data_IF_755489937110
#
_entry.id   IF_755489937110
#
_cell.length_a   1.000
_cell.length_b   1.000
_cell.length_c   1.000
_cell.angle_alpha   90.00
_cell.angle_beta   90.00
_cell.angle_gamma   90.00
#
_symmetry.space_group_name_H-M   'P 1'
#
loop_
_entity.id
_entity.type
_entity.pdbx_description
1 polymer ?
#
# COMPACT_ATOMS: atom_id res chain seq x y z
N UNK A 1 17.40 -40.00 23.82
CA UNK A 1 16.57 -40.25 22.79
C UNK A 1 15.50 -38.58 22.25
N UNK A 2 15.33 -38.65 23.31
CA UNK A 2 14.05 -37.21 23.23
C UNK A 2 14.88 -35.89 22.69
N UNK A 3 15.91 -35.35 23.24
CA UNK A 3 16.77 -34.32 23.06
C UNK A 3 17.19 -33.78 21.51
N UNK A 4 17.72 -35.03 20.66
CA UNK A 4 18.16 -34.99 19.61
C UNK A 4 17.04 -34.89 18.37
N UNK A 5 15.79 -35.18 18.82
CA UNK A 5 14.91 -34.93 18.14
C UNK A 5 14.17 -33.35 18.46
N UNK A 6 14.27 -33.08 19.06
CA UNK A 6 14.12 -31.46 19.46
C UNK A 6 14.77 -30.31 18.64
N UNK A 7 16.11 -30.84 19.03
CA UNK A 7 17.35 -30.17 18.07
C UNK A 7 16.84 -30.33 16.77
N UNK A 8 16.46 -31.51 16.06
CA UNK A 8 16.56 -31.68 14.70
C UNK A 8 15.07 -30.77 14.27
N UNK A 9 14.20 -30.57 15.04
CA UNK A 9 13.02 -30.14 14.69
C UNK A 9 13.15 -28.43 14.70
N UNK A 10 14.34 -28.07 15.66
CA UNK A 10 14.83 -26.39 15.79
C UNK A 10 15.21 -26.55 14.42
N UNK A 11 16.14 -27.12 13.57
CA UNK A 11 16.85 -26.89 12.75
C UNK A 11 16.60 -26.60 11.86
N UNK A 12 14.68 -27.70 11.76
CA UNK A 12 14.04 -27.59 10.24
C UNK A 12 13.09 -26.37 10.68
N UNK A 13 12.66 -25.87 11.69
CA UNK A 13 11.82 -25.18 11.91
C UNK A 13 12.67 -23.76 11.25
N UNK A 14 14.06 -23.52 11.37
CA UNK A 14 15.07 -22.15 11.53
C UNK A 14 15.41 -22.62 9.61
N UNK A 15 14.99 -22.90 9.16
CA UNK A 15 15.21 -23.80 7.81
C UNK A 15 14.40 -23.12 7.12
N UNK A 16 12.82 -23.74 7.56
CA UNK A 16 11.84 -23.33 7.20
C UNK A 16 11.50 -21.35 7.27
N UNK A 17 11.82 -21.17 8.13
CA UNK A 17 11.52 -19.73 8.32
C UNK A 17 12.63 -19.02 7.54
N UNK A 18 13.32 -19.16 7.10
CA UNK A 18 14.59 -18.49 6.41
C UNK A 18 14.03 -18.89 4.84
N UNK A 19 13.66 -19.75 4.27
CA UNK A 19 13.43 -19.95 3.22
C UNK A 19 11.87 -19.47 2.65
N UNK A 20 10.89 -19.03 3.95
CA UNK A 20 9.59 -17.94 4.07
C UNK A 20 9.87 -16.63 3.69
N UNK A 21 11.45 -15.84 4.27
CA UNK A 21 11.51 -14.77 4.49
C UNK A 21 12.10 -14.38 3.64
N UNK A 22 13.16 -15.67 2.92
CA UNK A 22 13.93 -15.20 1.72
C UNK A 22 12.73 -14.69 0.34
N UNK A 23 11.74 -15.70 0.81
CA UNK A 23 10.74 -15.71 -0.26
C UNK A 23 9.83 -14.50 -0.42
N UNK A 24 9.24 -14.11 0.89
CA UNK A 24 9.29 -12.40 1.24
C UNK A 24 9.40 -11.40 -0.08
N UNK A 25 11.02 -11.31 0.39
CA UNK A 25 11.95 -10.26 0.15
C UNK A 25 12.04 -10.68 -1.03
N UNK A 26 12.03 -11.63 -2.07
CA UNK A 26 11.81 -11.96 -3.46
C UNK A 26 10.36 -11.26 -3.75
N UNK A 27 9.46 -11.25 -3.39
CA UNK A 27 8.08 -10.82 -3.74
C UNK A 27 7.83 -9.54 -3.95
N UNK A 28 8.50 -8.89 -3.36
CA UNK A 28 8.69 -7.17 -2.73
C UNK A 28 9.58 -6.53 -3.51
N UNK A 29 10.96 -7.61 -3.98
CA UNK A 29 12.11 -6.89 -4.78
C UNK A 29 11.30 -6.75 -6.09
N UNK A 30 10.40 -8.17 -6.27
CA UNK A 30 9.77 -8.19 -7.89
C UNK A 30 9.04 -7.29 -8.46
N UNK A 31 8.27 -6.89 -7.62
CA UNK A 31 7.01 -6.00 -7.40
C UNK A 31 7.73 -4.47 -7.35
N UNK A 32 8.57 -4.07 -7.00
CA UNK A 32 9.55 -3.07 -7.22
C UNK A 32 10.22 -2.52 -8.69
N UNK A 33 10.36 -3.79 -9.34
CA UNK A 33 10.91 -3.53 -10.71
C UNK A 33 10.23 -3.22 -11.66
N UNK A 34 8.63 -4.55 -11.48
CA UNK A 34 7.84 -4.04 -12.34
C UNK A 34 7.14 -2.31 -12.37
N UNK A 35 7.18 -1.97 -10.76
CA UNK A 35 6.87 -0.91 -11.30
C UNK A 35 7.55 0.49 -11.54
N UNK A 36 8.97 -0.04 -11.38
CA UNK A 36 10.26 1.17 -11.81
C UNK A 36 10.15 0.56 -13.52
N UNK A 37 9.45 -0.53 -13.96
CA UNK A 37 9.72 -0.27 -15.69
C UNK A 37 8.66 -0.09 -16.08
N UNK A 38 7.14 0.13 -15.25
CA UNK A 38 5.82 0.90 -15.71
C UNK A 38 6.31 1.94 -15.36
N UNK A 39 6.66 2.89 -14.39
CA UNK A 39 7.06 3.94 -14.87
C UNK A 39 7.88 4.68 -15.81
N UNK A 40 9.36 3.77 -16.16
CA UNK A 40 10.43 4.09 -17.35
C UNK A 40 9.72 3.95 -18.57
N UNK A 41 8.56 2.91 -18.62
CA UNK A 41 7.56 2.73 -19.97
C UNK A 41 6.32 3.61 -20.36
N UNK A 42 6.18 4.71 -19.14
CA UNK A 42 4.86 5.43 -18.70
C UNK A 42 3.64 5.02 -19.38
N UNK A 43 3.48 3.58 -18.44
CA UNK A 43 2.07 2.13 -18.91
C UNK A 43 1.26 3.34 -17.74
N UNK A 44 0.22 3.92 -18.18
CA UNK A 44 -0.54 4.71 -17.92
C UNK A 44 -1.74 2.73 -17.72
N UNK A 45 -2.44 2.65 -15.98
CA UNK A 45 -3.75 1.99 -16.15
C UNK A 45 -4.56 2.59 -15.04
N UNK A 46 -6.16 2.30 -15.68
CA UNK A 46 -7.02 3.32 -14.86
C UNK A 46 -7.81 1.70 -14.62
N UNK A 47 -7.64 1.87 -12.93
CA UNK A 47 -8.26 1.01 -11.97
C UNK A 47 -8.72 1.38 -10.42
N UNK A 48 -9.59 0.87 -9.98
CA UNK A 48 -10.41 0.89 -8.57
C UNK A 48 -9.42 0.80 -7.51
N UNK A 49 -9.53 1.76 -6.79
CA UNK A 49 -8.15 1.81 -5.56
C UNK A 49 -8.90 2.42 -4.71
N UNK A 50 -8.42 2.44 -3.28
CA UNK A 50 -8.39 2.99 -2.00
C UNK A 50 -7.61 3.98 -1.66
N UNK A 51 -8.04 5.08 -1.95
CA UNK A 51 -6.88 6.57 -2.16
C UNK A 51 -6.94 7.43 -0.34
N UNK A 52 -5.86 7.73 0.03
CA UNK A 52 -6.21 8.72 1.07
C UNK A 52 -6.15 9.91 0.45
N UNK A 53 -6.64 10.78 0.55
CA UNK A 53 -6.94 12.47 -0.10
C UNK A 53 -7.08 13.79 0.98
N UNK A 54 -5.93 14.37 0.57
CA UNK A 54 -5.39 15.53 1.61
C UNK A 54 -6.23 16.67 0.80
N UNK A 55 -6.85 17.21 1.19
CA UNK A 55 -7.65 18.58 0.61
C UNK A 55 -7.07 19.95 1.46
N UNK A 56 -7.11 20.62 1.18
CA UNK A 56 -6.27 21.88 1.37
C UNK A 56 -6.89 23.33 1.34
N UNK A 57 -7.15 24.43 1.90
CA UNK A 57 -7.81 25.89 1.28
C UNK A 57 -9.09 25.78 1.90
N UNK A 58 -10.04 27.05 1.72
CA UNK A 58 -11.59 27.49 2.00
C UNK A 58 -11.86 27.94 0.46
N UNK A 59 -12.56 27.25 -0.16
CA UNK A 59 -13.07 26.04 -0.38
C UNK A 59 -12.19 25.28 -0.58
N UNK A 60 -12.06 23.85 0.56
CA UNK A 60 -11.46 22.70 0.21
C UNK A 60 -10.83 22.30 -0.92
N UNK A 61 -9.65 22.07 -1.68
CA UNK A 61 -9.40 21.55 -2.97
C UNK A 61 -7.92 20.43 -2.77
N UNK A 62 -8.33 19.08 -3.37
CA UNK A 62 -7.27 18.23 -3.41
C UNK A 62 -6.39 19.00 -3.77
N UNK A 63 -5.08 18.32 -2.39
CA UNK A 63 -3.87 18.68 -2.34
C UNK A 63 -3.13 17.49 -3.01
N UNK A 64 -3.00 16.51 -2.13
CA UNK A 64 -2.14 15.37 -2.41
C UNK A 64 -3.08 14.12 -2.32
N UNK A 65 -3.12 12.85 -2.89
CA UNK A 65 -3.32 11.55 -3.13
C UNK A 65 -2.22 10.66 -2.97
N UNK A 66 -2.76 9.46 -1.73
CA UNK A 66 -2.30 8.29 -1.66
C UNK A 66 -2.85 7.07 -2.15
N UNK A 67 -2.35 6.17 -2.96
CA UNK A 67 -2.33 5.03 -2.71
C UNK A 67 -2.55 4.21 -1.13
N UNK A 68 -3.46 3.34 -0.99
CA UNK A 68 -3.69 2.72 0.26
C UNK A 68 -3.75 1.32 0.08
N UNK A 69 -3.44 0.49 0.69
CA UNK A 69 -3.39 -1.51 0.08
C UNK A 69 -5.10 -1.67 0.64
N UNK A 70 -5.78 -1.35 1.59
CA UNK A 70 -7.10 -1.49 2.04
C UNK A 70 -7.63 -0.65 2.86
N UNK A 71 -8.94 -0.68 2.94
CA UNK A 71 -9.85 0.31 3.83
C UNK A 71 -9.09 0.55 5.31
N UNK A 72 -8.85 -0.29 5.97
CA UNK A 72 -8.34 -0.32 7.06
C UNK A 72 -7.46 0.41 7.87
N UNK A 73 -6.31 0.23 6.42
CA UNK A 73 -5.07 0.87 6.65
C UNK A 73 -5.04 2.44 6.27
N UNK A 74 -6.06 2.70 4.82
CA UNK A 74 -6.66 3.89 4.78
C UNK A 74 -6.92 4.92 5.78
N UNK A 75 -8.22 4.44 6.65
CA UNK A 75 -8.10 4.69 8.13
C UNK A 75 -7.26 5.34 9.06
N UNK A 76 -6.32 4.20 9.56
CA UNK A 76 -5.42 4.69 10.47
C UNK A 76 -4.68 5.99 10.06
N UNK A 77 -3.93 5.48 8.78
CA UNK A 77 -3.53 6.51 8.60
C UNK A 77 -3.89 7.98 8.29
N UNK A 78 -5.46 7.89 7.89
CA UNK A 78 -6.37 9.43 8.25
C UNK A 78 -6.10 9.98 9.35
N UNK A 79 -6.67 9.02 10.21
CA UNK A 79 -6.57 9.69 12.24
C UNK A 79 -5.31 9.63 12.21
N UNK A 80 -4.30 9.53 12.12
CA UNK A 80 -2.57 9.66 12.02
C UNK A 80 -2.29 10.98 11.23
N UNK A 81 -2.81 11.24 10.12
CA UNK A 81 -2.40 12.56 9.13
C UNK A 81 -4.06 13.41 10.37
N UNK A 82 -5.00 13.66 10.52
CA UNK A 82 -5.83 14.61 11.00
C UNK A 82 -5.46 14.86 12.67
N UNK A 83 -4.41 13.69 13.53
CA UNK A 83 -3.92 14.00 14.66
C UNK A 83 -2.55 15.24 14.40
N UNK A 84 -2.06 14.60 13.54
CA UNK A 84 -0.60 15.62 13.27
C UNK A 84 -0.88 16.86 12.52
N UNK A 85 -1.96 17.01 11.52
CA UNK A 85 -2.34 18.22 10.79
C UNK A 85 -3.50 18.79 10.97
N UNK A 86 -3.65 19.78 10.04
CA UNK A 86 -4.75 20.23 10.57
C UNK A 86 -5.69 20.38 9.26
N UNK A 87 -5.36 19.82 8.19
CA UNK A 87 -6.02 19.65 6.74
C UNK A 87 -7.15 18.21 6.99
N UNK A 88 -8.07 18.60 6.03
CA UNK A 88 -8.78 17.97 5.97
C UNK A 88 -8.61 16.30 4.94
N UNK A 89 -8.70 15.48 5.40
CA UNK A 89 -8.16 14.30 5.02
C UNK A 89 -9.51 12.60 4.75
N UNK A 90 -9.64 12.21 3.68
CA UNK A 90 -10.46 11.19 3.11
C UNK A 90 -9.97 10.37 2.76
N UNK A 91 -10.59 9.01 3.12
CA UNK A 91 -10.55 7.97 2.93
C UNK A 91 -12.02 7.63 1.26
N UNK A 92 -11.14 6.86 0.30
CA UNK A 92 -12.18 6.74 -0.67
C UNK A 92 -11.72 5.53 -1.80
N UNK A 93 -12.88 5.10 -2.06
CA UNK A 93 -12.63 4.07 -3.66
C UNK A 93 -12.79 5.33 -4.22
N UNK A 94 -11.92 5.11 -5.47
CA UNK A 94 -11.92 5.91 -6.24
C UNK A 94 -11.25 5.12 -7.78
N UNK A 95 -11.88 5.65 -8.55
CA UNK A 95 -11.11 5.23 -10.00
C UNK A 95 -10.06 6.22 -10.45
N UNK A 96 -8.83 5.83 -10.94
CA UNK A 96 -7.90 6.47 -10.92
C UNK A 96 -6.91 5.75 -11.73
N UNK A 97 -5.72 7.02 -12.82
CA UNK A 97 -5.16 6.40 -13.21
C UNK A 97 -4.06 5.98 -12.21
N UNK A 98 -2.90 5.09 -12.48
CA UNK A 98 -1.75 4.38 -11.95
C UNK A 98 -0.74 4.30 -13.20
N UNK A 99 0.28 4.78 -12.20
CA UNK A 99 1.54 4.20 -12.84
C UNK A 99 2.59 4.21 -11.90
N UNK A 100 2.84 2.53 -12.07
CA UNK A 100 4.21 2.04 -11.06
C UNK A 100 3.60 2.02 -9.85
N UNK A 101 2.61 1.39 -9.47
CA UNK A 101 1.57 1.68 -8.46
C UNK A 101 1.19 2.59 -7.20
N UNK A 102 1.48 4.13 -7.78
CA UNK A 102 1.17 5.26 -7.54
C UNK A 102 -0.18 5.76 -8.55
N UNK A 103 -0.79 6.93 -7.43
CA UNK A 103 -1.85 7.50 -7.82
C UNK A 103 -1.28 8.74 -9.18
N UNK A 104 -2.23 8.71 -10.00
CA UNK A 104 -1.14 9.74 -10.81
C UNK A 104 -2.33 11.03 -11.25
N UNK A 105 -3.67 10.48 -11.42
CA UNK A 105 -5.22 11.28 -11.27
C UNK A 105 -5.92 10.20 -11.24
N UNK A 106 -7.18 11.08 -10.30
CA UNK A 106 -7.99 10.65 -9.64
C UNK A 106 -9.38 11.01 -11.11
N UNK A 107 -10.04 9.91 -11.58
CA UNK A 107 -10.96 10.08 -12.51
C UNK A 107 -12.36 10.57 -11.95
N UNK A 108 -12.63 9.48 -11.09
CA UNK A 108 -14.03 9.58 -10.02
C UNK A 108 -13.94 9.52 -8.44
N UNK A 109 -14.74 9.90 -7.70
CA UNK A 109 -14.40 9.25 -6.89
C UNK A 109 -15.96 8.18 -6.73
N UNK A 110 -15.60 6.98 -6.28
CA UNK A 110 -16.94 6.11 -6.03
C UNK A 110 -17.51 5.76 -4.97
N UNK A 111 -16.74 5.41 -3.03
CA UNK A 111 -17.40 5.39 -2.22
C UNK A 111 -16.38 6.30 -1.55
N UNK A 112 -16.96 7.24 -0.56
CA UNK A 112 -16.00 8.12 0.57
C UNK A 112 -16.20 6.60 1.55
N UNK A 113 -15.60 5.90 2.79
CA UNK A 113 -14.79 5.19 3.71
C UNK A 113 -14.93 5.82 5.10
N UNK A 114 -15.68 5.39 5.73
CA UNK A 114 -15.61 6.14 7.00
C UNK A 114 -15.10 5.45 8.14
#
# INVERSE_FOLDING_TARGET
MSKIKIVFYLALAFIFYKGFVAFQNFEIGVDDRVAAIEEKADFEKEGEVIGLMMYLGDPPELYEHLLTKNKSRCLEMKQTAEESSSAYYECARVNAVLIGGKIVSIINEIEVIE
#
